data_IF_374231401741
#
_entry.id   IF_374231401741
#
_cell.length_a   1.000
_cell.length_b   1.000
_cell.length_c   1.000
_cell.angle_alpha   90.00
_cell.angle_beta   90.00
_cell.angle_gamma   90.00
#
_symmetry.space_group_name_H-M   'P 1'
#
loop_
_entity.id
_entity.type
_entity.pdbx_description
1 polymer ?
#
# COMPACT_ATOMS: atom_id res chain seq x y z
N UNK A 1 21.08 19.75 -34.19
CA UNK A 1 20.51 19.59 -32.94
C UNK A 1 21.30 18.40 -32.22
N UNK A 2 21.37 18.87 -30.80
CA UNK A 2 21.50 17.62 -30.00
C UNK A 2 20.89 16.93 -29.72
N UNK A 3 20.83 15.89 -28.81
CA UNK A 3 19.80 14.64 -28.90
C UNK A 3 19.09 15.34 -27.26
N UNK A 4 17.74 14.75 -27.55
CA UNK A 4 17.30 15.09 -26.23
C UNK A 4 17.60 14.13 -25.25
N UNK A 5 18.20 14.37 -24.14
CA UNK A 5 18.10 13.95 -23.10
C UNK A 5 17.01 12.95 -22.02
N UNK A 6 16.64 12.12 -23.48
CA UNK A 6 15.59 11.06 -22.49
C UNK A 6 16.41 10.06 -21.68
N UNK A 7 17.48 10.58 -20.78
CA UNK A 7 17.79 9.46 -19.68
C UNK A 7 18.12 10.41 -17.99
N UNK A 8 16.19 10.16 -17.24
CA UNK A 8 17.32 9.86 -16.06
C UNK A 8 15.64 9.81 -15.19
N UNK A 9 14.86 9.50 -16.19
CA UNK A 9 13.44 9.45 -15.11
C UNK A 9 13.18 7.88 -14.13
N UNK A 10 14.33 6.36 -14.20
CA UNK A 10 13.93 5.27 -14.10
C UNK A 10 14.50 5.26 -13.05
N UNK A 11 14.91 5.99 -12.32
CA UNK A 11 15.71 5.92 -10.90
C UNK A 11 15.55 6.85 -9.76
N UNK A 12 13.92 7.22 -9.89
CA UNK A 12 13.53 8.44 -8.75
C UNK A 12 12.95 7.08 -7.84
N UNK A 13 13.47 8.00 -6.55
CA UNK A 13 13.05 7.02 -5.39
C UNK A 13 11.86 6.73 -4.88
N UNK A 14 11.57 5.44 -4.50
CA UNK A 14 10.17 5.71 -4.00
C UNK A 14 9.34 6.73 -2.97
N UNK A 15 8.33 7.56 -3.19
CA UNK A 15 7.70 7.91 -1.86
C UNK A 15 7.07 6.70 -0.95
N UNK A 16 7.55 6.79 -0.06
CA UNK A 16 6.90 5.97 1.19
C UNK A 16 5.59 6.73 1.28
N UNK A 17 3.81 6.62 1.60
CA UNK A 17 2.63 6.85 1.62
C UNK A 17 1.96 5.90 2.96
N UNK A 18 2.21 6.51 3.96
CA UNK A 18 1.38 5.25 4.95
C UNK A 18 0.30 6.34 5.80
N UNK A 19 -0.51 5.51 5.23
CA UNK A 19 -1.90 5.62 5.83
C UNK A 19 -1.89 5.16 7.21
N UNK A 20 -2.05 6.77 8.32
CA UNK A 20 -1.67 6.31 9.47
C UNK A 20 -3.27 5.81 10.47
N UNK A 21 -4.29 6.20 10.08
CA UNK A 21 -6.03 5.68 10.43
C UNK A 21 -6.01 4.74 9.89
N UNK A 22 -6.96 4.10 10.73
CA UNK A 22 -7.33 2.84 10.87
C UNK A 22 -9.24 2.75 10.37
N UNK A 23 -9.29 2.67 9.45
CA UNK A 23 -10.70 2.77 8.53
C UNK A 23 -11.85 1.49 9.01
N UNK A 24 -10.88 0.67 9.67
CA UNK A 24 -11.28 -0.90 10.07
C UNK A 24 -12.60 -0.69 10.93
N UNK A 25 -14.05 -0.90 10.95
CA UNK A 25 -15.25 -0.73 11.34
C UNK A 25 -15.15 -1.46 12.44
N UNK A 26 -14.73 -2.23 12.75
CA UNK A 26 -14.31 -3.80 13.41
C UNK A 26 -13.77 -2.78 15.04
N UNK A 27 -12.68 -2.24 14.77
CA UNK A 27 -12.25 -1.21 15.84
C UNK A 27 -12.59 0.24 16.08
N UNK A 28 -13.85 0.61 15.35
CA UNK A 28 -14.46 1.27 15.99
C UNK A 28 -15.31 2.13 17.15
N UNK A 29 -15.45 1.16 17.79
CA UNK A 29 -15.83 1.27 19.39
C UNK A 29 -14.57 1.44 20.10
N UNK A 30 -13.20 1.15 19.69
CA UNK A 30 -12.05 1.59 20.82
C UNK A 30 -11.65 2.74 20.41
N UNK A 31 -11.71 3.25 19.22
CA UNK A 31 -11.31 4.17 18.74
C UNK A 31 -11.50 5.43 19.26
N UNK A 32 -12.62 5.02 19.97
CA UNK A 32 -13.27 6.76 20.92
C UNK A 32 -12.32 7.04 22.10
N UNK A 33 -12.15 5.61 22.59
CA UNK A 33 -11.34 5.65 24.04
C UNK A 33 -10.21 5.55 23.85
N UNK A 34 -9.15 4.64 22.95
CA UNK A 34 -8.17 3.82 22.75
C UNK A 34 -7.13 5.82 22.48
N UNK A 35 -7.85 6.36 20.98
CA UNK A 35 -6.63 6.80 20.77
C UNK A 35 -6.75 6.55 18.68
N UNK A 36 -5.78 6.66 18.25
CA UNK A 36 -5.26 6.34 16.79
C UNK A 36 -4.57 5.44 17.20
N UNK A 37 -5.14 3.78 16.01
CA UNK A 37 -4.36 2.95 15.89
C UNK A 37 -2.93 2.44 15.95
N UNK A 38 -2.70 3.31 15.22
CA UNK A 38 -1.20 3.75 14.90
C UNK A 38 -0.64 4.01 16.38
N UNK A 39 -0.59 4.86 17.19
CA UNK A 39 -0.25 5.20 18.54
C UNK A 39 -0.13 4.36 19.57
N UNK A 40 -0.86 3.19 19.46
CA UNK A 40 -1.38 1.96 20.20
C UNK A 40 0.02 1.01 20.82
N UNK A 41 0.49 1.14 21.70
CA UNK A 41 1.96 0.32 21.91
C UNK A 41 1.74 -1.33 21.74
N UNK A 42 2.46 -1.57 21.51
CA UNK A 42 3.03 -3.21 21.05
C UNK A 42 4.14 -3.21 22.09
N UNK A 43 4.51 -4.04 23.44
CA UNK A 43 5.84 -4.05 24.34
C UNK A 43 5.71 -2.67 24.51
N UNK A 44 5.29 -1.75 25.10
CA UNK A 44 5.22 0.08 25.54
C UNK A 44 5.72 1.07 23.71
N UNK A 45 5.75 0.09 23.09
CA UNK A 45 6.73 1.05 21.95
C UNK A 45 5.13 1.49 20.87
N UNK A 46 4.79 2.30 20.15
CA UNK A 46 3.74 2.61 19.36
C UNK A 46 3.96 1.95 18.09
N UNK A 47 2.69 1.53 17.49
CA UNK A 47 2.69 0.87 16.32
C UNK A 47 3.75 1.71 15.07
N UNK A 48 3.25 2.79 15.21
CA UNK A 48 4.01 3.93 13.96
C UNK A 48 5.42 3.68 14.52
N UNK A 49 5.92 3.59 15.17
CA UNK A 49 7.21 3.57 15.43
C UNK A 49 8.41 2.60 14.75
N UNK A 50 7.37 1.25 15.02
CA UNK A 50 8.19 -0.11 14.50
C UNK A 50 7.83 -0.16 12.82
N UNK A 51 6.43 0.63 12.40
CA UNK A 51 6.85 0.95 10.74
C UNK A 51 7.95 2.22 10.69
N UNK A 52 8.22 3.20 11.20
CA UNK A 52 8.65 3.92 10.53
C UNK A 52 10.38 3.59 10.55
N UNK A 53 10.84 2.75 12.27
CA UNK A 53 12.15 2.19 12.03
C UNK A 53 12.39 1.32 10.93
N UNK A 54 11.55 0.20 10.40
CA UNK A 54 11.48 -0.71 9.45
C UNK A 54 11.62 0.15 7.81
N UNK A 55 10.94 1.34 7.49
CA UNK A 55 10.99 2.03 6.30
C UNK A 55 12.21 2.65 6.64
N UNK A 56 12.99 3.05 7.00
CA UNK A 56 14.67 3.54 7.60
C UNK A 56 15.33 2.16 7.24
N UNK A 57 15.07 1.00 7.20
CA UNK A 57 15.82 -0.40 6.75
C UNK A 57 15.81 -0.43 5.55
N UNK A 58 15.10 0.63 4.40
CA UNK A 58 14.43 0.49 3.01
C UNK A 58 15.14 1.38 2.21
N UNK A 59 14.96 1.44 1.37
CA UNK A 59 15.80 2.25 0.34
C UNK A 59 14.94 3.88 0.00
N UNK A 60 13.67 3.90 0.62
CA UNK A 60 12.76 4.97 0.96
C UNK A 60 13.12 6.26 1.67
N UNK A 61 13.48 7.01 1.28
CA UNK A 61 13.75 8.32 1.86
C UNK A 61 12.76 9.36 1.87
N UNK A 62 11.74 9.14 1.00
CA UNK A 62 11.19 10.39 1.58
C UNK A 62 10.02 9.80 1.99
N UNK A 63 9.04 10.63 2.44
CA UNK A 63 7.91 9.72 3.40
C UNK A 63 6.90 11.08 3.36
N UNK A 64 5.36 10.39 3.58
CA UNK A 64 4.26 11.30 3.58
C UNK A 64 3.61 10.24 4.47
N UNK A 65 3.22 10.63 5.80
CA UNK A 65 2.14 10.14 6.93
C UNK A 65 0.68 11.29 6.53
N UNK A 66 0.12 9.85 6.26
CA UNK A 66 -1.78 10.71 5.86
C UNK A 66 -2.29 10.14 6.58
N UNK A 67 -3.20 11.53 7.05
CA UNK A 67 -3.50 11.35 8.47
C UNK A 67 -4.91 12.20 7.96
N UNK A 68 -6.48 11.53 8.64
CA UNK A 68 -7.31 12.83 8.81
C UNK A 68 -7.35 13.59 9.60
N UNK A 69 -7.97 14.67 9.27
CA UNK A 69 -7.75 15.84 10.44
C UNK A 69 -8.22 16.08 11.51
N UNK A 70 -9.07 14.71 12.10
CA UNK A 70 -9.58 14.50 13.49
C UNK A 70 -8.41 14.16 14.02
N UNK A 71 -7.16 13.46 13.64
CA UNK A 71 -6.50 12.69 14.13
C UNK A 71 -4.49 13.37 13.93
N UNK A 72 -4.55 14.35 13.26
CA UNK A 72 -3.05 15.26 12.71
C UNK A 72 -2.91 15.35 14.17
N UNK A 73 -3.52 16.32 14.79
CA UNK A 73 -2.44 16.65 16.07
C UNK A 73 -1.99 15.57 16.63
N UNK A 74 -1.49 14.53 16.97
CA UNK A 74 -1.62 13.45 17.44
C UNK A 74 0.24 12.98 16.67
N UNK A 75 -0.40 13.03 15.54
CA UNK A 75 1.42 13.10 14.47
C UNK A 75 1.67 14.06 14.08
N UNK A 76 2.12 14.83 14.45
CA UNK A 76 2.35 16.02 15.01
C UNK A 76 3.56 15.63 15.49
N UNK A 77 4.23 15.26 16.80
CA UNK A 77 4.28 14.99 17.68
C UNK A 77 5.31 13.69 16.96
N UNK A 78 4.76 12.68 16.31
CA UNK A 78 5.45 11.96 15.49
C UNK A 78 6.47 12.20 14.36
N UNK A 79 5.53 13.00 13.37
CA UNK A 79 6.57 13.45 12.70
C UNK A 79 7.72 14.55 13.13
N UNK A 80 7.37 15.29 13.98
CA UNK A 80 8.35 16.24 14.76
C UNK A 80 10.01 14.89 15.30
N UNK A 81 9.66 14.42 16.37
CA UNK A 81 10.32 12.90 16.19
C UNK A 81 11.18 12.21 15.69
N UNK A 82 10.61 12.17 14.59
CA UNK A 82 11.20 10.91 13.09
C UNK A 82 11.67 11.70 12.16
N UNK A 83 11.77 13.18 11.90
CA UNK A 83 11.83 14.33 10.73
C UNK A 83 13.75 14.07 10.47
N UNK A 84 13.93 13.92 11.48
CA UNK A 84 15.58 13.75 11.02
C UNK A 84 16.40 12.32 11.07
N UNK A 85 15.31 11.71 10.37
CA UNK A 85 15.20 9.69 10.40
C UNK A 85 15.27 9.87 8.93
N UNK A 86 14.92 10.81 7.90
CA UNK A 86 14.58 10.37 6.33
C UNK A 86 15.02 12.15 5.88
N UNK A 87 15.18 11.40 4.52
CA UNK A 87 15.44 12.92 3.78
C UNK A 87 14.38 13.95 3.53
N UNK A 88 12.96 13.61 3.81
CA UNK A 88 11.95 13.76 4.15
C UNK A 88 10.78 13.41 4.65
N UNK A 89 10.00 13.97 5.78
CA UNK A 89 9.19 13.43 6.66
C UNK A 89 8.05 14.73 6.60
N UNK A 90 6.81 14.05 5.77
CA UNK A 90 6.16 15.27 6.35
C UNK A 90 4.52 14.33 6.66
N UNK A 91 4.05 15.35 7.07
CA UNK A 91 2.36 14.93 7.69
C UNK A 91 1.61 16.00 6.92
N UNK A 92 0.72 14.78 6.06
CA UNK A 92 -0.72 15.36 5.08
C UNK A 92 -1.72 15.29 6.03
N UNK A 93 -2.58 16.14 6.47
CA UNK A 93 -3.48 16.01 7.22
C UNK A 93 -4.77 16.47 5.52
N UNK A 94 -5.73 15.55 5.79
CA UNK A 94 -6.75 15.13 4.56
C UNK A 94 -7.89 15.38 4.99
N UNK A 95 -8.99 15.99 4.66
CA UNK A 95 -10.26 16.82 4.87
C UNK A 95 -11.28 15.49 4.99
N UNK A 96 -11.59 14.96 5.95
CA UNK A 96 -13.29 13.57 5.61
C UNK A 96 -12.62 13.17 5.16
N UNK A 97 -11.53 12.12 5.41
CA UNK A 97 -10.94 11.18 4.94
C UNK A 97 -11.24 10.18 5.78
N UNK A 98 -12.31 8.85 5.07
CA UNK A 98 -12.59 7.88 5.84
C UNK A 98 -12.92 6.90 5.20
N UNK A 99 -11.28 6.66 4.32
CA UNK A 99 -11.27 5.46 3.82
C UNK A 99 -9.41 5.42 3.12
N UNK A 100 -8.97 4.63 2.71
CA UNK A 100 -7.61 4.65 2.09
C UNK A 100 -7.54 5.53 0.41
N UNK A 101 -9.02 4.82 0.05
CA UNK A 101 -9.47 5.80 -1.35
C UNK A 101 -9.05 7.09 -0.90
N UNK A 102 -10.09 7.62 -0.01
CA UNK A 102 -9.67 9.24 0.24
C UNK A 102 -8.77 9.87 0.23
N UNK A 103 -7.98 9.23 0.97
CA UNK A 103 -6.43 9.85 1.44
C UNK A 103 -5.80 10.04 -0.02
N UNK A 104 -5.68 9.04 -0.51
CA UNK A 104 -4.85 8.88 -2.19
C UNK A 104 -5.22 9.93 -2.85
N UNK A 105 -6.68 9.90 -3.44
CA UNK A 105 -7.30 10.95 -4.04
C UNK A 105 -7.48 12.20 -3.58
N UNK A 106 -6.82 12.89 -1.95
CA UNK A 106 -6.79 13.89 -1.50
C UNK A 106 -4.83 14.22 -2.30
N UNK A 107 -4.07 13.31 -1.83
CA UNK A 107 -2.94 13.43 -2.21
C UNK A 107 -2.72 13.76 -4.00
N UNK A 108 -3.16 13.09 -4.49
CA UNK A 108 -3.52 13.59 -6.40
C UNK A 108 -3.91 14.84 -6.48
N UNK A 109 -4.74 15.13 -6.28
CA UNK A 109 -5.56 16.33 -6.19
C UNK A 109 -5.06 17.61 -5.76
N UNK A 110 -3.89 17.43 -4.96
CA UNK A 110 -2.83 18.19 -4.16
C UNK A 110 -1.99 18.11 -5.08
N UNK A 111 -1.84 16.99 -5.94
CA UNK A 111 -0.20 17.24 -6.52
C UNK A 111 1.14 16.84 -6.06
N UNK A 112 0.81 15.98 -4.84
CA UNK A 112 1.80 15.55 -3.97
C UNK A 112 2.48 14.18 -4.42
N UNK A 113 1.86 13.42 -4.82
CA UNK A 113 2.40 12.40 -5.87
C UNK A 113 3.15 12.73 -7.04
N UNK A 114 4.16 12.23 -6.80
CA UNK A 114 5.00 12.74 -8.39
C UNK A 114 5.82 11.81 -9.15
N UNK A 115 5.46 10.36 -8.50
CA UNK A 115 6.43 9.33 -9.04
C UNK A 115 5.78 8.02 -8.19
N UNK A 116 6.16 6.88 -8.65
CA UNK A 116 5.90 5.96 -8.33
C UNK A 116 6.28 5.36 -6.44
N UNK A 117 5.43 4.99 -6.04
CA UNK A 117 5.07 5.18 -4.25
C UNK A 117 5.11 3.39 -3.57
N UNK A 118 5.62 3.58 -2.39
CA UNK A 118 4.97 2.66 -1.88
C UNK A 118 3.87 2.89 -0.68
N UNK A 119 3.09 2.29 -1.18
CA UNK A 119 1.60 2.35 0.00
C UNK A 119 2.07 1.32 1.14
N UNK A 120 1.46 2.10 2.34
CA UNK A 120 1.06 0.75 3.73
C UNK A 120 -0.50 1.44 3.83
N UNK A 121 -1.19 1.14 3.91
CA UNK A 121 -2.67 0.97 3.79
C UNK A 121 -3.52 0.87 5.35
N UNK A 122 -2.25 0.08 6.09
CA UNK A 122 -2.89 -0.45 7.34
C UNK A 122 -1.75 0.49 8.46
N UNK A 123 -2.30 1.07 9.36
CA UNK A 123 -0.96 1.47 10.81
C UNK A 123 -0.70 0.89 11.01
N UNK A 124 -1.07 -0.75 11.26
CA UNK A 124 -0.29 -2.04 12.16
C UNK A 124 0.55 -2.87 11.58
N UNK A 125 1.04 -2.43 10.36
CA UNK A 125 1.73 -3.23 9.55
C UNK A 125 3.83 -2.69 9.54
N UNK A 126 3.95 -3.91 9.68
CA UNK A 126 5.61 -3.65 9.91
C UNK A 126 6.35 -5.04 9.24
N UNK A 127 7.56 -5.08 8.93
CA UNK A 127 8.11 -6.26 8.89
C UNK A 127 9.83 -6.07 9.03
N UNK A 128 10.23 -6.83 8.56
CA UNK A 128 12.11 -7.47 9.10
C UNK A 128 12.77 -7.29 7.57
N UNK A 129 11.68 -7.04 6.22
CA UNK A 129 12.12 -7.17 4.95
C UNK A 129 12.47 -5.70 4.61
N UNK A 130 14.13 -6.01 3.58
CA UNK A 130 14.16 -4.52 2.68
C UNK A 130 13.08 -3.98 1.91
N UNK A 131 12.68 -4.99 1.33
CA UNK A 131 11.79 -4.42 -0.14
C UNK A 131 12.79 -4.40 -1.26
N UNK A 132 13.90 -4.58 -1.09
CA UNK A 132 15.47 -4.52 -2.19
C UNK A 132 14.80 -5.22 -3.17
N UNK A 133 14.60 -6.20 -3.36
CA UNK A 133 14.16 -7.43 -4.35
C UNK A 133 12.96 -6.84 -4.89
N UNK A 134 11.72 -7.09 -4.16
CA UNK A 134 10.84 -6.46 -4.72
C UNK A 134 10.56 -5.21 -5.79
N UNK A 135 11.24 -3.70 -4.67
CA UNK A 135 11.37 -2.45 -5.49
C UNK A 135 11.88 -2.88 -7.18
N UNK A 136 13.32 -3.01 -6.89
CA UNK A 136 13.85 -3.72 -8.13
C UNK A 136 13.43 -4.43 -9.47
N UNK A 137 12.11 -5.46 -8.65
CA UNK A 137 11.87 -6.60 -9.88
C UNK A 137 10.58 -5.58 -10.32
N UNK A 138 9.60 -4.95 -9.64
CA UNK A 138 8.68 -3.83 -9.61
C UNK A 138 9.38 -2.75 -10.92
N UNK A 139 10.50 -2.24 -10.53
CA UNK A 139 10.91 -1.28 -11.21
C UNK A 139 11.13 -2.11 -12.79
N UNK A 140 11.80 -3.26 -13.26
CA UNK A 140 12.03 -3.24 -14.25
C UNK A 140 11.12 -4.36 -14.96
N UNK A 141 10.07 -4.84 -14.05
CA UNK A 141 8.86 -4.67 -15.02
C UNK A 141 7.90 -3.20 -15.67
N UNK A 142 8.17 -2.80 -15.17
CA UNK A 142 7.64 -1.22 -15.87
C UNK A 142 8.22 -0.90 -16.53
N UNK A 143 9.78 -1.21 -16.79
CA UNK A 143 10.56 -0.42 -17.52
C UNK A 143 9.93 -1.40 -18.88
N UNK A 144 9.61 -2.71 -18.97
CA UNK A 144 9.71 -3.64 -19.78
C UNK A 144 8.02 -3.39 -19.74
N UNK A 145 7.59 -2.93 -19.32
CA UNK A 145 5.70 -3.08 -19.49
C UNK A 145 5.48 -1.90 -18.82
N UNK A 146 4.83 -0.69 -18.76
CA UNK A 146 4.18 0.58 -18.31
C UNK A 146 2.85 0.19 -17.81
N UNK A 147 2.09 -1.19 -18.28
CA UNK A 147 0.79 -1.40 -17.09
C UNK A 147 1.12 -2.48 -16.43
N UNK A 148 1.88 -2.82 -15.93
CA UNK A 148 2.57 -3.37 -14.51
C UNK A 148 2.40 -2.36 -13.86
N UNK A 149 1.20 -1.53 -13.07
CA UNK A 149 0.86 -0.58 -12.39
C UNK A 149 0.99 -1.05 -10.65
N UNK A 150 0.98 -2.03 -10.27
CA UNK A 150 1.27 -2.60 -8.87
C UNK A 150 1.91 -3.67 -8.34
N UNK A 151 2.33 -3.70 -7.62
CA UNK A 151 3.00 -4.86 -7.00
C UNK A 151 2.20 -5.19 -5.50
N UNK A 152 1.47 -6.16 -5.62
CA UNK A 152 1.23 -6.28 -3.92
C UNK A 152 1.96 -7.34 -2.94
N UNK A 153 2.49 -7.02 -1.87
CA UNK A 153 3.18 -8.11 -0.60
C UNK A 153 2.11 -8.72 0.02
N UNK A 154 2.62 -10.28 0.29
CA UNK A 154 2.15 -10.86 0.70
C UNK A 154 2.82 -11.90 1.58
N UNK A 155 2.71 -12.25 3.01
CA UNK A 155 3.73 -12.81 3.87
C UNK A 155 3.15 -14.64 3.83
N UNK A 156 3.83 -15.66 3.37
CA UNK A 156 3.76 -16.68 3.94
C UNK A 156 3.42 -17.17 5.13
N UNK A 157 1.91 -18.21 5.05
CA UNK A 157 1.28 -18.77 6.26
C UNK A 157 1.48 -20.15 6.16
N UNK A 158 1.94 -20.76 7.89
CA UNK A 158 2.05 -22.18 7.49
C UNK A 158 0.67 -22.86 7.82
N UNK A 159 -0.62 -22.18 7.81
CA UNK A 159 -1.73 -22.93 7.81
C UNK A 159 -2.32 -22.11 6.78
N UNK A 160 -3.15 -22.36 5.84
CA UNK A 160 -4.14 -22.02 4.86
C UNK A 160 -5.02 -20.91 5.53
N UNK A 161 -5.44 -20.02 4.73
CA UNK A 161 -6.74 -19.01 5.50
C UNK A 161 -7.66 -18.61 4.25
N UNK A 162 -8.86 -18.14 4.62
CA UNK A 162 -9.99 -18.10 3.43
C UNK A 162 -9.59 -17.37 2.32
N UNK A 163 -8.19 -16.11 2.47
CA UNK A 163 -8.11 -15.80 0.92
C UNK A 163 -7.64 -16.36 -0.10
N UNK A 164 -7.98 -16.89 -1.17
CA UNK A 164 -7.93 -17.28 -2.19
C UNK A 164 -7.10 -16.06 -3.43
N UNK A 165 -5.72 -16.32 -3.71
CA UNK A 165 -5.81 -15.82 -4.93
C UNK A 165 -4.58 -16.55 -5.71
N UNK A 166 -5.01 -16.52 -6.87
CA UNK A 166 -4.65 -16.99 -8.40
C UNK A 166 -3.49 -16.27 -8.86
N UNK A 167 -2.11 -17.17 -8.81
CA UNK A 167 -0.88 -16.08 -9.59
C UNK A 167 -0.31 -17.21 -10.67
N UNK A 168 0.15 -16.65 -11.84
CA UNK A 168 1.01 -17.11 -12.97
C UNK A 168 2.16 -17.63 -12.83
N UNK A 169 2.30 -19.11 -12.43
CA UNK A 169 3.38 -19.32 -12.18
C UNK A 169 4.60 -19.30 -12.67
N UNK A 170 4.90 -18.85 -13.67
CA UNK A 170 6.76 -18.03 -14.30
C UNK A 170 6.05 -16.43 -13.78
N UNK A 171 5.38 -15.85 -13.96
CA UNK A 171 5.64 -14.33 -13.95
C UNK A 171 4.97 -13.82 -12.68
N UNK A 172 4.42 -14.46 -11.90
CA UNK A 172 3.43 -14.16 -11.05
C UNK A 172 2.79 -13.42 -10.82
N UNK A 173 1.96 -12.91 -12.25
CA UNK A 173 0.76 -11.88 -12.03
C UNK A 173 -0.22 -12.44 -11.38
N UNK A 174 -0.68 -11.55 -10.85
CA UNK A 174 -2.03 -11.90 -9.98
C UNK A 174 -2.86 -11.97 -11.11
N UNK A 175 -3.80 -13.43 -11.39
CA UNK A 175 -5.16 -13.75 -11.97
C UNK A 175 -6.57 -13.81 -11.42
N UNK A 176 -6.39 -14.37 -9.92
CA UNK A 176 -7.58 -13.94 -9.02
C UNK A 176 -7.43 -13.73 -7.83
N UNK A 177 -8.26 -12.64 -7.79
CA UNK A 177 -8.16 -11.82 -6.21
C UNK A 177 -9.27 -12.12 -5.85
N UNK A 178 -9.87 -13.06 -4.82
CA UNK A 178 -10.95 -13.68 -4.22
C UNK A 178 -11.00 -13.36 -2.36
N UNK A 179 -11.25 -12.41 -1.93
CA UNK A 179 -10.98 -12.18 -0.25
C UNK A 179 -12.59 -11.92 -0.51
N UNK A 180 -13.40 -12.50 -0.07
CA UNK A 180 -14.76 -12.76 0.29
C UNK A 180 -14.91 -13.05 1.72
N UNK A 181 -15.89 -13.07 2.29
CA UNK A 181 -15.57 -13.51 3.95
C UNK A 181 -15.97 -14.39 4.26
N UNK A 182 -16.85 -15.72 3.03
CA UNK A 182 -17.28 -16.38 3.09
C UNK A 182 -16.80 -17.52 2.35
N UNK A 183 -15.81 -18.53 3.04
CA UNK A 183 -14.97 -19.67 2.63
C UNK A 183 -15.55 -20.46 1.81
N UNK A 184 -16.93 -20.81 2.11
CA UNK A 184 -17.21 -21.96 0.99
C UNK A 184 -17.61 -21.92 -0.32
N UNK A 185 -17.77 -20.85 -0.62
CA UNK A 185 -17.87 -20.38 -2.32
C UNK A 185 -16.64 -19.60 -3.12
N UNK A 186 -16.06 -19.93 -4.41
CA UNK A 186 -15.26 -19.25 -4.90
C UNK A 186 -15.57 -19.16 -6.33
N UNK A 187 -16.22 -17.87 -6.81
CA UNK A 187 -16.46 -17.84 -8.12
C UNK A 187 -14.85 -17.24 -8.76
N UNK A 188 -14.90 -18.27 -10.07
CA UNK A 188 -13.38 -17.60 -10.71
C UNK A 188 -14.81 -18.02 -11.82
N UNK A 189 -13.78 -17.23 -12.92
CA UNK A 189 -14.16 -17.10 -14.72
C UNK A 189 -13.35 -18.02 -15.36
N UNK A 190 -14.06 -19.41 -16.11
CA UNK A 190 -13.55 -19.86 -16.59
C UNK A 190 -12.04 -19.90 -16.83
N UNK A 191 -11.87 -19.03 -17.89
CA UNK A 191 -10.45 -18.27 -18.38
C UNK A 191 -9.16 -18.13 -17.65
N UNK A 192 -9.66 -17.77 -16.12
CA UNK A 192 -8.55 -18.01 -15.49
C UNK A 192 -8.79 -19.12 -14.69
N UNK A 193 -9.64 -19.61 -14.68
CA UNK A 193 -9.18 -21.39 -14.03
C UNK A 193 -8.80 -22.37 -15.23
N UNK A 194 -8.60 -21.32 -16.66
CA UNK A 194 -8.26 -23.06 -17.67
C UNK A 194 -6.51 -22.62 -17.65
N UNK A 195 -5.76 -21.58 -17.56
CA UNK A 195 -4.43 -21.34 -17.51
C UNK A 195 -3.33 -21.68 -16.14
N UNK A 196 -2.05 -21.53 -16.86
CA UNK A 196 -1.21 -21.81 -15.59
C UNK A 196 -1.17 -20.92 -14.23
N UNK A 197 -2.51 -20.88 -13.57
CA UNK A 197 -2.70 -20.35 -12.58
C UNK A 197 -2.74 -21.10 -11.49
N UNK A 198 -1.78 -20.69 -10.17
CA UNK A 198 -1.33 -21.66 -9.05
C UNK A 198 -2.63 -20.54 -8.05
N UNK A 199 -3.31 -21.37 -7.65
CA UNK A 199 -3.96 -21.14 -6.52
C UNK A 199 -3.27 -20.99 -5.09
N UNK A 200 -3.57 -20.26 -4.59
CA UNK A 200 -2.39 -19.41 -2.76
C UNK A 200 -3.60 -19.23 -1.98
N UNK A 201 -3.58 -20.30 -0.73
CA UNK A 201 -4.34 -19.94 0.38
C UNK A 201 -3.47 -19.70 1.42
N UNK A 202 -2.67 -20.39 2.00
CA UNK A 202 -1.08 -19.82 2.50
C UNK A 202 -0.42 -19.04 2.64
N UNK A 203 -1.11 -17.57 2.73
CA UNK A 203 -0.74 -16.87 2.69
C UNK A 203 -1.41 -15.40 2.93
N UNK A 204 -1.24 -14.22 4.04
CA UNK A 204 -1.87 -13.20 4.34
C UNK A 204 -1.43 -11.71 3.58
N UNK A 205 -2.22 -11.18 3.52
CA UNK A 205 -2.14 -9.75 3.10
C UNK A 205 -1.51 -8.77 3.83
N UNK A 206 -0.44 -8.24 3.54
CA UNK A 206 0.25 -7.61 4.35
C UNK A 206 -0.35 -6.13 4.52
N UNK A 207 -1.01 -5.41 3.29
CA UNK A 207 -1.08 -4.08 3.38
C UNK A 207 -0.16 -3.07 2.75
N UNK A 208 0.50 -3.97 1.87
CA UNK A 208 2.15 -3.42 1.51
C UNK A 208 1.87 -3.31 0.10
N UNK A 209 2.10 -2.42 -0.57
CA UNK A 209 1.96 -2.29 -1.93
C UNK A 209 2.82 -1.18 -2.74
N UNK A 210 3.34 -1.46 -3.67
CA UNK A 210 4.18 -0.50 -4.79
C UNK A 210 3.61 -0.37 -5.77
N UNK A 211 3.21 0.93 -6.04
CA UNK A 211 2.02 1.51 -6.64
C UNK A 211 2.37 2.55 -7.81
N UNK A 212 2.32 2.67 -9.02
CA UNK A 212 2.35 3.61 -9.73
C UNK A 212 1.60 4.86 -9.17
N UNK A 213 2.07 5.93 -9.62
CA UNK A 213 1.05 7.26 -10.16
C UNK A 213 -0.54 6.70 -10.91
N UNK A 214 -0.16 6.08 -11.76
CA UNK A 214 -1.47 5.08 -12.06
C UNK A 214 -2.61 4.57 -11.25
N UNK A 215 -2.27 4.16 -10.16
CA UNK A 215 -3.25 3.86 -8.62
C UNK A 215 -3.56 4.76 -8.35
N UNK A 216 -3.13 6.31 -8.15
CA UNK A 216 -3.39 7.46 -7.67
C UNK A 216 -4.76 8.17 -8.36
N UNK A 217 -4.77 7.90 -9.86
CA UNK A 217 -5.26 8.18 -10.75
C UNK A 217 -6.71 7.39 -10.60
N UNK A 218 -6.64 6.44 -10.98
CA UNK A 218 -7.60 5.17 -10.87
C UNK A 218 -8.75 5.58 -9.64
N UNK A 219 -8.02 5.99 -7.88
CA UNK A 219 -8.59 6.15 -7.06
C UNK A 219 -9.28 7.55 -7.39
N UNK A 220 -9.10 8.68 -8.39
CA UNK A 220 -9.50 10.08 -8.28
C UNK A 220 -10.44 9.98 -9.57
N UNK A 221 -9.97 8.85 -10.47
CA UNK A 221 -11.49 8.92 -11.60
C UNK A 221 -12.48 8.23 -11.08
N UNK A 222 -12.27 7.33 -10.11
CA UNK A 222 -13.33 6.77 -9.44
C UNK A 222 -13.51 6.37 -8.02
N UNK A 223 -14.30 7.37 -7.90
CA UNK A 223 -15.08 7.59 -6.57
C UNK A 223 -15.32 6.83 -5.44
N UNK A 224 -15.89 5.90 -5.94
CA UNK A 224 -16.43 4.66 -5.29
C UNK A 224 -15.37 3.49 -4.56
N UNK A 225 -14.05 4.10 -4.69
CA UNK A 225 -12.85 3.06 -4.51
C UNK A 225 -12.72 3.70 -3.27
N UNK A 226 -12.95 2.35 -2.20
CA UNK A 226 -12.78 3.06 -0.48
C UNK A 226 -11.21 1.94 -0.04
N UNK A 227 -10.82 1.24 -0.66
CA UNK A 227 -9.66 0.27 -0.49
C UNK A 227 -8.85 0.17 -1.68
N UNK A 228 -7.61 -0.46 -1.34
CA UNK A 228 -7.00 -0.83 -2.52
C UNK A 228 -7.11 -2.03 -2.90
N UNK A 229 -8.33 -3.06 -2.72
CA UNK A 229 -8.60 -3.80 -2.98
C UNK A 229 -10.04 -4.07 -3.93
N UNK A 230 -10.76 -2.49 -4.19
CA UNK A 230 -11.66 -2.49 -5.35
C UNK A 230 -10.26 -1.91 -6.62
N UNK A 231 -9.23 -1.33 -5.99
CA UNK A 231 -8.88 -1.04 -7.48
C UNK A 231 -8.55 -2.62 -8.50
N UNK A 232 -7.74 -3.64 -7.21
CA UNK A 232 -6.94 -5.07 -7.53
C UNK A 232 -8.42 -5.24 -8.16
N UNK A 233 -9.55 -5.50 -7.50
CA UNK A 233 -10.55 -6.06 -8.61
C UNK A 233 -10.82 -5.72 -9.71
N UNK A 234 -10.78 -3.70 -10.11
CA UNK A 234 -11.07 -3.56 -11.23
C UNK A 234 -9.92 -3.67 -12.30
N UNK A 235 -9.07 -4.03 -12.38
CA UNK A 235 -7.93 -4.17 -12.91
C UNK A 235 -7.83 -5.36 -13.30
N UNK A 236 -8.71 -6.29 -12.61
CA UNK A 236 -8.17 -7.62 -13.15
C UNK A 236 -9.80 -8.02 -14.07
N UNK A 237 -10.55 -7.47 -13.95
CA UNK A 237 -12.09 -7.45 -15.05
C UNK A 237 -11.30 -6.52 -16.47
#
# INVERSE_FOLDING_TARGET
MPPKREQKKDNEPLTGVIVVDSYDPRFAPLSATVGPWCLQPICNVPLIDFTLSWIMRTEIQKVMLVVSEKNAHYMEKVEKRWRNCFESLSLISCKNSMSVGDALRELDTRGLLTNDFLLISNPATFTSSTLKAEIAAFRQRRSENKNNVMTVIYSDLKSPRNAVIGIEKGTKKLKIYHKQEDPSQLEIDKPHFIGDAIIRRDIVDSGIAICSLNISAQFSDNFDFQHRDDVIREILV
#
